data_IF_123570969421
#
_entry.id   IF_123570969421
#
_cell.length_a   1.000
_cell.length_b   1.000
_cell.length_c   1.000
_cell.angle_alpha   90.00
_cell.angle_beta   90.00
_cell.angle_gamma   90.00
#
_symmetry.space_group_name_H-M   'P 1'
#
loop_
_entity.id
_entity.type
_entity.pdbx_description
1 polymer ?
#
# COMPACT_ATOMS: atom_id res chain seq x y z
N UNK A 1 24.60 -8.68 9.80
CA UNK A 1 23.43 -8.86 10.46
C UNK A 1 22.34 -10.21 9.40
N UNK A 2 22.15 -11.45 9.61
CA UNK A 2 21.43 -12.51 8.99
C UNK A 2 20.37 -12.20 9.03
N UNK A 3 19.55 -11.60 8.02
CA UNK A 3 18.37 -11.11 7.94
C UNK A 3 17.34 -12.65 7.39
N UNK A 4 17.14 -13.66 8.24
CA UNK A 4 16.20 -14.51 8.17
C UNK A 4 14.82 -14.10 8.05
N UNK A 5 14.49 -13.87 6.75
CA UNK A 5 12.99 -14.28 6.35
C UNK A 5 11.82 -15.23 7.11
N UNK A 6 11.52 -14.16 8.39
CA UNK A 6 10.14 -15.37 8.85
C UNK A 6 9.43 -15.78 7.46
N UNK A 7 9.61 -17.20 7.43
CA UNK A 7 8.78 -17.63 5.91
C UNK A 7 7.53 -17.15 6.69
N UNK A 8 6.84 -17.29 5.11
CA UNK A 8 5.26 -16.94 4.98
C UNK A 8 4.81 -18.11 5.66
N UNK A 9 5.00 -19.45 6.01
CA UNK A 9 4.38 -20.40 6.72
C UNK A 9 4.45 -20.42 8.46
N UNK A 10 5.25 -19.45 8.97
CA UNK A 10 5.15 -19.19 9.88
C UNK A 10 3.93 -18.37 10.56
N UNK A 11 4.02 -16.83 9.77
CA UNK A 11 2.74 -16.23 9.65
C UNK A 11 1.57 -16.85 9.44
N UNK A 12 1.72 -17.99 8.51
CA UNK A 12 -0.22 -18.78 8.50
C UNK A 12 0.01 -19.50 9.31
N UNK A 13 0.94 -19.95 9.89
CA UNK A 13 0.88 -21.56 11.06
C UNK A 13 0.09 -20.64 12.31
N UNK A 14 0.21 -19.55 12.79
CA UNK A 14 -0.27 -18.86 13.96
C UNK A 14 -1.46 -18.50 13.59
N UNK A 15 -2.42 -18.78 12.27
CA UNK A 15 -3.62 -18.48 11.91
C UNK A 15 -4.24 -19.68 11.12
N UNK A 16 -5.30 -19.94 12.17
CA UNK A 16 -6.49 -21.03 11.68
C UNK A 16 -7.11 -20.04 10.70
N UNK A 17 -6.32 -20.39 9.30
CA UNK A 17 -7.02 -20.12 7.87
C UNK A 17 -8.62 -20.59 8.02
N UNK A 18 -9.31 -19.61 8.22
CA UNK A 18 -11.21 -20.09 7.46
C UNK A 18 -10.93 -19.91 6.02
N UNK A 19 -11.03 -20.63 5.09
CA UNK A 19 -11.30 -20.17 3.96
C UNK A 19 -11.71 -19.13 3.67
N UNK A 20 -11.78 -17.91 3.14
CA UNK A 20 -12.83 -16.86 3.01
C UNK A 20 -14.33 -16.96 2.26
N UNK A 21 -14.28 -18.14 2.27
CA UNK A 21 -15.63 -18.31 1.31
C UNK A 21 -16.78 -18.65 2.64
N UNK A 22 -16.20 -19.22 3.62
CA UNK A 22 -16.65 -19.42 4.76
C UNK A 22 -17.04 -17.95 5.91
N UNK A 23 -16.56 -16.81 5.70
CA UNK A 23 -16.78 -15.75 6.01
C UNK A 23 -18.22 -15.30 6.10
N UNK A 24 -19.11 -15.15 7.21
CA UNK A 24 -20.44 -14.83 7.33
C UNK A 24 -20.24 -13.68 7.69
N UNK A 25 -18.97 -12.45 7.76
CA UNK A 25 -19.47 -11.32 7.66
C UNK A 25 -19.48 -10.30 6.38
N UNK A 26 -20.51 -9.79 5.77
CA UNK A 26 -20.62 -9.51 4.59
C UNK A 26 -19.10 -8.18 4.28
N UNK A 27 -19.06 -7.64 4.79
CA UNK A 27 -17.54 -6.64 4.74
C UNK A 27 -16.58 -7.65 4.66
N UNK A 28 -16.41 -8.63 5.42
CA UNK A 28 -14.72 -9.62 5.28
C UNK A 28 -15.12 -10.20 3.42
N UNK A 29 -16.56 -10.71 3.64
CA UNK A 29 -16.09 -11.50 2.19
C UNK A 29 -16.25 -10.88 1.09
N UNK A 30 -16.99 -9.09 1.10
CA UNK A 30 -16.75 -8.31 0.04
C UNK A 30 -15.15 -7.99 -0.26
N UNK A 31 -14.45 -8.18 1.20
CA UNK A 31 -12.98 -7.55 1.13
C UNK A 31 -12.42 -8.39 0.92
N UNK A 32 -12.31 -10.04 1.24
CA UNK A 32 -11.70 -10.76 0.43
C UNK A 32 -12.48 -11.25 -1.00
N UNK A 33 -12.88 -11.33 -1.49
CA UNK A 33 -13.25 -11.33 -2.39
C UNK A 33 -13.47 -10.51 -4.05
N UNK A 34 -12.57 -9.57 -3.35
CA UNK A 34 -12.17 -8.28 -3.91
C UNK A 34 -10.22 -8.28 -4.67
N UNK A 35 -9.74 -8.77 -3.19
CA UNK A 35 -8.91 -8.93 -2.95
C UNK A 35 -8.23 -9.90 -3.88
N UNK A 36 -8.93 -11.26 -3.74
CA UNK A 36 -9.02 -13.29 -4.11
C UNK A 36 -9.18 -13.02 -5.70
N UNK A 37 -10.81 -12.70 -6.11
CA UNK A 37 -10.90 -12.62 -7.17
C UNK A 37 -10.84 -11.45 -8.11
N UNK A 38 -10.89 -12.11 -9.10
CA UNK A 38 -10.82 -10.67 -10.73
C UNK A 38 -12.63 -10.95 -11.03
N UNK A 39 -13.26 -10.11 -10.76
CA UNK A 39 -14.68 -10.65 -10.57
C UNK A 39 -15.12 -9.62 -12.32
N UNK A 40 -15.47 -10.73 -13.23
CA UNK A 40 -15.66 -10.40 -14.80
C UNK A 40 -16.77 -9.60 -14.56
N UNK A 41 -17.34 -8.84 -13.51
CA UNK A 41 -18.58 -7.69 -13.77
C UNK A 41 -17.88 -7.26 -12.36
N UNK A 42 -18.12 -5.90 -12.20
CA UNK A 42 -17.99 -5.11 -11.19
C UNK A 42 -19.44 -4.37 -10.18
N UNK A 43 -19.88 -4.26 -9.63
CA UNK A 43 -21.26 -4.49 -9.24
C UNK A 43 -21.98 -2.75 -9.52
N UNK A 44 -21.22 -2.06 -10.01
CA UNK A 44 -21.78 -0.26 -9.78
C UNK A 44 -21.75 0.30 -11.18
N UNK A 45 -21.90 -0.57 -12.51
CA UNK A 45 -21.99 -0.12 -13.66
C UNK A 45 -20.75 0.99 -14.10
N UNK A 46 -20.01 0.76 -13.30
CA UNK A 46 -18.76 0.85 -14.20
C UNK A 46 -18.23 1.02 -15.23
N UNK A 47 -18.14 1.58 -16.36
CA UNK A 47 -17.64 1.16 -17.91
C UNK A 47 -16.48 0.21 -18.02
N UNK A 48 -15.96 -0.66 -17.69
CA UNK A 48 -15.12 -1.86 -17.78
C UNK A 48 -14.37 -1.10 -19.40
N UNK A 49 -14.76 -0.30 -20.18
CA UNK A 49 -14.07 0.24 -20.77
C UNK A 49 -12.86 1.40 -20.18
N UNK A 50 -12.87 2.07 -19.65
CA UNK A 50 -12.58 3.36 -19.43
C UNK A 50 -11.66 2.25 -18.36
N UNK A 51 -11.95 1.86 -17.71
CA UNK A 51 -10.67 1.16 -16.24
C UNK A 51 -9.64 0.31 -17.32
N UNK A 52 -10.27 -0.71 -18.23
CA UNK A 52 -9.38 -1.28 -19.57
C UNK A 52 -8.31 -0.45 -19.97
N UNK A 53 -8.73 0.62 -20.24
CA UNK A 53 -7.69 1.91 -21.36
C UNK A 53 -6.79 2.36 -20.08
N UNK A 54 -6.96 2.66 -18.90
CA UNK A 54 -6.39 3.37 -17.92
C UNK A 54 -5.57 2.27 -17.15
N UNK A 55 -5.28 0.99 -17.29
CA UNK A 55 -4.74 -0.34 -16.64
C UNK A 55 -4.08 -0.70 -17.50
N UNK A 56 -4.54 -0.87 -19.02
CA UNK A 56 -3.30 -0.57 -20.07
C UNK A 56 -2.12 0.46 -20.35
N UNK A 57 -3.05 1.79 -20.24
CA UNK A 57 -1.59 2.66 -20.14
C UNK A 57 -1.07 2.44 -18.46
N UNK A 58 -1.44 2.71 -17.63
CA UNK A 58 -0.27 1.74 -16.47
C UNK A 58 0.82 0.77 -16.87
N UNK A 59 0.24 -0.52 -16.98
CA UNK A 59 1.11 -1.61 -17.99
C UNK A 59 2.18 -0.93 -18.61
N UNK A 60 1.48 -0.31 -19.78
CA UNK A 60 2.44 -0.05 -21.05
C UNK A 60 3.70 1.16 -19.97
N UNK A 61 3.63 2.31 -19.17
CA UNK A 61 4.69 3.07 -18.61
C UNK A 61 5.28 1.99 -17.55
N UNK A 62 4.80 1.04 -16.93
CA UNK A 62 5.78 -0.22 -16.13
C UNK A 62 6.62 -0.62 -17.15
N UNK A 63 6.24 -0.89 -18.65
CA UNK A 63 6.80 -1.80 -19.35
C UNK A 63 7.94 -1.16 -19.84
N UNK A 64 7.82 0.03 -20.25
CA UNK A 64 8.78 1.65 -20.78
C UNK A 64 9.62 1.74 -19.61
N UNK A 65 9.18 2.17 -18.26
CA UNK A 65 10.22 1.90 -17.32
C UNK A 65 11.28 0.69 -16.87
N UNK A 66 10.70 -0.57 -16.48
CA UNK A 66 11.57 -1.75 -16.57
C UNK A 66 12.37 -1.62 -18.13
N UNK A 67 12.42 -1.16 -19.21
CA UNK A 67 13.14 -1.02 -20.19
C UNK A 67 14.26 0.25 -20.10
N UNK A 68 13.98 1.21 -19.26
CA UNK A 68 14.51 2.07 -19.07
C UNK A 68 16.25 2.25 -18.83
N UNK A 69 16.83 2.83 -19.47
CA UNK A 69 18.47 2.86 -19.19
C UNK A 69 18.85 4.40 -18.24
N UNK A 70 17.79 4.77 -17.43
CA UNK A 70 17.87 6.25 -16.82
C UNK A 70 18.14 5.65 -15.74
N UNK A 71 18.99 6.29 -14.80
CA UNK A 71 19.18 6.30 -13.24
C UNK A 71 19.03 7.34 -12.67
N UNK A 72 19.05 7.56 -11.37
CA UNK A 72 18.39 8.49 -10.32
C UNK A 72 19.19 8.68 -9.01
N UNK A 73 19.42 9.51 -8.81
CA UNK A 73 19.55 9.56 -7.78
C UNK A 73 18.61 9.82 -6.11
N UNK A 74 18.86 8.56 -5.81
CA UNK A 74 18.09 8.40 -4.72
C UNK A 74 18.51 8.46 -3.03
N UNK A 75 17.52 9.29 -2.39
CA UNK A 75 17.73 9.21 -1.04
C UNK A 75 16.83 8.16 -0.35
N UNK A 76 17.50 7.04 0.13
CA UNK A 76 16.44 6.02 1.13
C UNK A 76 16.53 6.42 2.69
N UNK A 77 15.65 6.73 3.16
CA UNK A 77 14.97 7.33 4.43
C UNK A 77 14.79 6.30 5.24
N UNK A 78 14.41 4.62 4.58
CA UNK A 78 13.69 3.76 5.08
C UNK A 78 15.24 2.60 5.72
N UNK A 79 14.72 1.62 5.85
CA UNK A 79 15.69 0.05 6.13
C UNK A 79 16.54 -0.16 4.80
N UNK A 80 16.53 0.67 3.93
CA UNK A 80 16.90 0.36 2.86
C UNK A 80 16.55 -1.07 1.45
N UNK A 81 17.15 -1.31 0.52
CA UNK A 81 16.65 -2.15 -0.22
C UNK A 81 16.90 -3.50 0.08
N UNK A 82 16.50 -4.72 -0.62
CA UNK A 82 16.64 -6.00 0.40
C UNK A 82 17.98 -6.46 -1.14
N UNK A 83 18.22 -5.50 -2.52
CA UNK A 83 19.38 -5.82 -3.03
C UNK A 83 20.94 -5.29 -2.76
N UNK A 84 20.44 -3.80 -1.99
CA UNK A 84 21.93 -3.38 -1.56
C UNK A 84 21.47 -2.60 0.11
N UNK A 85 22.01 -3.14 1.00
CA UNK A 85 22.26 -2.77 2.49
C UNK A 85 22.32 -1.49 2.51
N UNK A 86 21.76 -0.40 3.14
CA UNK A 86 22.61 1.13 3.91
C UNK A 86 21.19 1.95 3.29
N UNK A 87 21.03 3.46 4.67
CA UNK A 87 20.58 4.20 4.31
C UNK A 87 21.57 5.11 3.92
N UNK A 88 21.67 6.14 2.77
CA UNK A 88 21.61 6.86 2.02
C UNK A 88 21.46 7.53 0.56
N UNK A 89 22.78 8.28 -0.10
CA UNK A 89 22.64 8.82 -1.22
C UNK A 89 23.29 7.63 -2.26
N UNK A 90 22.24 7.09 -3.43
CA UNK A 90 22.63 5.90 -4.20
C UNK A 90 22.17 6.08 -5.63
N UNK A 91 23.15 5.99 -6.58
CA UNK A 91 22.25 6.06 -8.35
C UNK A 91 21.34 4.67 -8.44
N UNK A 92 19.97 4.70 -8.44
CA UNK A 92 19.74 3.63 -9.16
C UNK A 92 19.05 3.86 -10.31
N UNK A 93 19.03 2.52 -10.62
CA UNK A 93 18.49 2.42 -12.07
C UNK A 93 16.86 2.80 -12.12
N UNK A 94 16.32 3.07 -13.11
CA UNK A 94 15.04 3.16 -12.62
C UNK A 94 14.33 1.60 -13.43
N UNK A 95 14.90 0.98 -14.03
CA UNK A 95 14.76 -0.54 -14.45
C UNK A 95 14.46 -1.22 -13.31
N UNK A 96 15.85 -0.91 -12.59
CA UNK A 96 15.58 -2.28 -11.51
C UNK A 96 14.26 -1.42 -10.09
N UNK A 97 14.05 -0.05 -9.81
CA UNK A 97 13.44 0.19 -8.98
C UNK A 97 11.66 -0.18 -9.98
N UNK A 98 11.76 -0.48 -11.14
CA UNK A 98 10.48 -0.93 -11.94
C UNK A 98 10.17 -2.16 -11.52
N UNK A 99 11.09 -3.02 -11.41
CA UNK A 99 11.18 -4.62 -11.55
C UNK A 99 11.01 -5.23 -10.13
N UNK A 100 11.47 -4.55 -8.95
CA UNK A 100 12.07 -4.78 -7.65
C UNK A 100 11.34 -4.56 -6.57
N UNK A 101 11.73 -3.12 -6.59
CA UNK A 101 10.90 -2.21 -6.13
C UNK A 101 8.92 -1.70 -5.88
N UNK A 102 8.67 -1.54 -6.85
CA UNK A 102 7.39 -1.37 -7.35
C UNK A 102 6.54 -1.91 -6.60
N UNK A 103 5.37 -2.15 -5.83
CA UNK A 103 4.46 -3.56 -5.86
C UNK A 103 3.89 -4.07 -7.19
N UNK A 104 4.02 -5.35 -7.08
CA UNK A 104 3.43 -6.07 -7.97
C UNK A 104 1.70 -5.69 -8.74
N UNK A 105 1.90 -5.56 -9.83
CA UNK A 105 0.51 -5.58 -10.49
C UNK A 105 -0.64 -5.67 -10.17
N UNK A 106 -1.14 -7.23 -10.09
CA UNK A 106 -1.78 -7.94 -9.58
C UNK A 106 -1.93 -7.67 -8.51
N UNK A 107 -0.96 -7.08 -7.11
CA UNK A 107 -1.73 -6.74 -5.59
C UNK A 107 -2.25 -5.03 -5.69
N UNK A 108 -1.89 -4.82 -7.06
CA UNK A 108 -1.80 -2.84 -6.78
C UNK A 108 -3.37 -2.65 -7.21
N UNK A 109 -3.19 -3.83 -8.32
CA UNK A 109 -5.17 -4.23 -8.96
C UNK A 109 -6.56 -4.83 -8.34
N UNK A 110 -5.50 -5.86 -7.17
CA UNK A 110 -6.81 -6.27 -6.04
C UNK A 110 -6.98 -4.90 -4.84
N UNK A 111 -5.83 -4.45 -4.64
CA UNK A 111 -6.30 -3.29 -3.86
C UNK A 111 -7.00 -2.34 -4.34
N UNK A 112 -6.90 -2.02 -5.08
CA UNK A 112 -7.96 -1.08 -6.02
C UNK A 112 -9.13 -1.64 -6.59
N UNK A 113 -9.31 -2.76 -6.64
CA UNK A 113 -10.63 -3.32 -6.35
C UNK A 113 -11.23 -3.42 -5.06
N UNK A 114 -10.55 -3.24 -3.87
CA UNK A 114 -11.09 -3.55 -2.72
C UNK A 114 -11.37 -2.14 -2.12
N UNK A 115 -10.82 -1.05 -3.01
CA UNK A 115 -11.24 0.30 -2.45
C UNK A 115 -12.62 0.32 -2.85
N UNK A 116 -12.58 -0.17 -4.49
CA UNK A 116 -14.13 0.32 -4.89
C UNK A 116 -15.36 -0.56 -4.63
N UNK A 117 -14.87 -1.64 -4.13
CA UNK A 117 -15.62 -2.55 -3.17
C UNK A 117 -16.40 -1.57 -2.20
N UNK A 118 -15.57 -0.74 -1.49
CA UNK A 118 -15.97 -0.03 -0.20
C UNK A 118 -17.21 1.17 -0.59
N UNK A 119 -18.34 1.50 0.23
CA UNK A 119 -19.47 2.12 -0.12
C UNK A 119 -19.26 3.53 -0.24
N UNK A 120 -18.19 3.98 0.00
CA UNK A 120 -17.85 5.55 -0.06
C UNK A 120 -16.46 5.86 -1.19
N UNK A 121 -16.60 6.56 -2.20
CA UNK A 121 -15.40 6.99 -2.74
C UNK A 121 -15.15 7.76 -2.01
N UNK A 122 -13.88 7.72 -0.88
CA UNK A 122 -12.89 8.74 0.15
C UNK A 122 -11.80 8.79 -0.62
N UNK A 123 -10.71 9.33 0.58
CA UNK A 123 -9.51 9.81 0.83
C UNK A 123 -8.49 8.55 0.72
N UNK A 124 -7.28 8.32 0.13
CA UNK A 124 -6.41 7.00 0.07
C UNK A 124 -5.32 8.42 0.79
N UNK A 125 -4.07 7.93 1.45
CA UNK A 125 -3.11 8.24 1.71
C UNK A 125 -2.15 7.17 1.63
N UNK A 126 -1.19 7.17 0.68
CA UNK A 126 0.21 6.49 0.28
C UNK A 126 1.46 7.10 1.21
N UNK A 127 2.04 5.92 1.78
CA UNK A 127 3.63 6.14 2.62
C UNK A 127 4.40 5.57 1.96
N UNK A 128 5.30 5.91 0.99
CA UNK A 128 6.16 5.28 -0.26
C UNK A 128 5.65 5.40 -1.37
N UNK A 129 5.52 6.64 -2.01
CA UNK A 129 5.24 6.79 -3.45
C UNK A 129 6.34 5.63 -4.72
N UNK A 130 7.31 6.00 -3.97
CA UNK A 130 8.49 5.18 -5.27
C UNK A 130 8.23 6.01 -6.86
N UNK A 131 7.98 4.95 -7.73
CA UNK A 131 7.99 5.32 -9.22
C UNK A 131 5.95 6.06 -9.44
N UNK A 132 4.97 5.88 -8.32
CA UNK A 132 4.20 6.60 -7.95
C UNK A 132 2.63 5.24 -8.86
N UNK A 133 3.63 4.15 -9.24
CA UNK A 133 2.54 3.41 -10.09
C UNK A 133 0.91 2.72 -9.11
N UNK A 134 1.58 2.28 -7.91
CA UNK A 134 0.19 2.32 -6.98
C UNK A 134 -0.75 3.33 -6.78
N UNK A 135 -0.03 4.72 -6.66
CA UNK A 135 -0.96 5.80 -6.58
C UNK A 135 -2.02 6.07 -7.97
N UNK A 136 -1.51 5.34 -9.32
CA UNK A 136 -2.45 5.13 -10.22
C UNK A 136 -3.38 4.06 -10.57
N UNK A 137 -3.00 3.03 -9.42
CA UNK A 137 -4.59 2.27 -9.66
C UNK A 137 -5.33 2.65 -8.51
N UNK A 138 -4.99 3.33 -7.40
CA UNK A 138 -5.95 3.96 -6.18
C UNK A 138 -6.81 5.40 -7.32
N UNK A 139 -5.82 6.16 -8.28
CA UNK A 139 -6.73 7.16 -8.71
C UNK A 139 -7.83 6.44 -9.66
N UNK A 140 -7.34 5.26 -10.10
CA UNK A 140 -8.04 4.60 -11.29
C UNK A 140 -9.71 3.90 -10.72
N UNK A 141 -9.35 3.80 -9.41
CA UNK A 141 -10.35 3.43 -7.95
C UNK A 141 -11.30 3.97 -8.01
N UNK A 142 -11.11 5.78 -8.56
CA UNK A 142 -11.83 6.69 -8.39
C UNK A 142 -11.60 7.42 -6.99
N UNK A 143 -10.51 7.06 -6.12
CA UNK A 143 -10.12 7.86 -5.17
C UNK A 143 -9.31 9.23 -5.01
N UNK A 144 -9.62 9.49 -3.90
CA UNK A 144 -8.76 10.95 -4.07
C UNK A 144 -7.69 10.41 -3.21
N UNK A 145 -6.14 10.67 -3.80
CA UNK A 145 -4.97 10.51 -3.86
C UNK A 145 -4.17 11.58 -3.33
N UNK A 146 -3.55 11.18 -2.04
CA UNK A 146 -2.71 11.90 -1.57
C UNK A 146 -1.80 11.12 -1.36
N UNK A 147 -0.26 10.89 -1.51
CA UNK A 147 0.87 10.38 -1.86
C UNK A 147 2.68 10.99 -1.00
N UNK A 148 3.02 9.77 -0.39
CA UNK A 148 4.13 10.64 0.37
C UNK A 148 5.56 10.42 -0.13
N UNK A 149 6.33 10.75 -0.24
CA UNK A 149 8.32 9.97 -0.86
C UNK A 149 9.08 11.00 -0.16
N UNK A 150 9.81 10.29 0.05
CA UNK A 150 11.12 11.10 0.99
C UNK A 150 12.17 12.08 -0.06
N UNK A 151 12.36 10.95 -1.19
CA UNK A 151 13.49 11.23 -2.01
C UNK A 151 12.85 12.15 -2.93
N UNK A 152 12.99 13.51 -3.14
CA UNK A 152 12.81 14.50 -4.20
C UNK A 152 12.22 13.98 -5.46
N UNK A 153 14.07 13.00 -5.89
CA UNK A 153 14.31 13.10 -7.38
C UNK A 153 13.03 11.93 -7.90
N UNK A 154 12.64 10.59 -6.90
CA UNK A 154 12.39 9.62 -7.33
C UNK A 154 10.47 10.64 -7.57
N UNK A 155 10.46 11.35 -6.40
CA UNK A 155 8.87 12.13 -6.68
C UNK A 155 8.69 12.73 -8.15
N UNK A 156 9.75 13.39 -8.35
CA UNK A 156 9.88 13.82 -9.47
C UNK A 156 9.71 13.37 -10.97
N UNK A 157 10.21 11.93 -11.07
CA UNK A 157 10.10 11.06 -11.72
C UNK A 157 8.49 10.13 -11.50
N UNK A 158 7.76 10.13 -10.87
CA UNK A 158 6.38 9.56 -10.39
C UNK A 158 5.51 10.80 -11.29
N UNK A 159 5.96 11.78 -11.21
CA UNK A 159 5.05 12.85 -11.72
C UNK A 159 4.95 13.01 -12.84
N UNK A 160 6.35 12.95 -13.60
CA UNK A 160 6.41 13.07 -15.20
C UNK A 160 5.62 11.52 -15.66
N UNK A 161 5.17 10.94 -14.53
CA UNK A 161 4.51 9.43 -14.85
C UNK A 161 3.34 9.97 -15.19
N UNK A 162 2.71 10.17 -14.12
CA UNK A 162 1.41 11.12 -14.17
C UNK A 162 0.55 11.42 -15.22
N UNK A 163 1.94 12.96 -15.30
CA UNK A 163 2.15 14.06 -16.29
C UNK A 163 1.43 13.25 -17.91
N UNK A 164 2.13 11.83 -18.18
CA UNK A 164 2.57 11.37 -19.28
C UNK A 164 0.98 10.42 -19.44
N UNK A 165 0.50 10.39 -18.04
CA UNK A 165 -1.04 9.68 -18.67
C UNK A 165 -2.24 10.34 -18.37
N UNK A 166 -1.70 12.13 -18.24
CA UNK A 166 -2.49 13.18 -17.78
C UNK A 166 -3.54 12.67 -16.56
N UNK A 167 -3.34 12.33 -15.27
CA UNK A 167 -3.58 12.12 -14.40
C UNK A 167 -2.89 12.91 -12.81
N UNK A 168 -1.85 13.95 -13.39
CA UNK A 168 -0.73 14.18 -12.30
C UNK A 168 -2.13 15.38 -11.69
N UNK A 169 -3.26 16.00 -12.30
CA UNK A 169 -3.79 16.97 -11.22
C UNK A 169 -4.78 15.99 -10.19
N UNK A 170 -4.88 14.46 -10.22
CA UNK A 170 -5.41 13.54 -9.59
C UNK A 170 -4.87 13.22 -8.22
N UNK A 171 -3.52 13.54 -8.24
CA UNK A 171 -2.56 13.08 -7.21
C UNK A 171 -2.15 14.28 -6.40
N UNK A 172 -2.36 14.31 -5.35
CA UNK A 172 -2.00 15.54 -4.40
C UNK A 172 -0.22 14.66 -3.51
N UNK A 173 0.79 15.36 -4.23
CA UNK A 173 2.08 14.68 -3.62
C UNK A 173 2.45 15.48 -2.78
N UNK A 174 3.35 15.28 -1.59
CA UNK A 174 4.18 15.59 -0.85
C UNK A 174 5.26 15.02 -1.21
N UNK A 175 6.62 15.90 -0.37
CA UNK A 175 7.92 15.45 -0.51
C UNK A 175 8.47 15.82 0.81
N UNK A 176 9.50 14.99 2.06
CA UNK A 176 10.03 15.48 2.89
C UNK A 176 10.19 13.77 3.62
N UNK A 177 10.49 13.48 4.55
CA UNK A 177 10.19 12.63 6.00
C UNK A 177 9.23 12.52 6.32
N UNK A 178 8.89 10.75 6.83
CA UNK A 178 7.54 11.01 7.16
C UNK A 178 7.09 11.52 8.50
N UNK A 179 8.15 11.58 9.32
CA UNK A 179 8.02 12.49 10.31
C UNK A 179 7.75 14.15 10.12
N UNK A 180 8.81 14.52 9.57
CA UNK A 180 8.37 16.18 9.02
C UNK A 180 7.10 16.38 8.73
N UNK A 181 6.53 15.47 7.73
CA UNK A 181 5.39 15.20 7.18
C UNK A 181 4.10 15.16 8.03
N UNK A 182 4.06 14.19 9.04
CA UNK A 182 3.36 14.18 10.26
C UNK A 182 3.11 15.38 11.38
N UNK A 183 4.48 15.83 11.71
CA UNK A 183 4.53 17.20 12.82
C UNK A 183 3.72 18.21 11.98
N UNK A 184 3.61 18.49 10.42
CA UNK A 184 3.25 19.36 9.55
C UNK A 184 2.02 19.35 9.40
N UNK A 185 0.94 18.11 10.01
CA UNK A 185 -0.61 17.84 9.55
C UNK A 185 -1.39 18.45 10.34
N UNK A 186 -2.65 19.22 9.36
CA UNK A 186 -3.66 19.96 10.01
C UNK A 186 -4.20 18.97 11.08
N UNK A 187 -4.88 19.77 11.69
CA UNK A 187 -5.49 18.78 12.92
C UNK A 187 -6.49 18.15 12.26
N UNK A 188 -7.14 18.09 11.32
CA UNK A 188 -8.32 17.85 11.02
C UNK A 188 -8.16 16.77 9.43
N UNK A 189 -6.91 16.54 9.65
CA UNK A 189 -6.15 15.92 8.50
C UNK A 189 -6.59 14.62 8.58
N UNK A 190 -7.15 13.69 7.99
CA UNK A 190 -7.88 12.45 7.98
C UNK A 190 -8.22 11.64 6.23
N UNK A 191 -8.08 10.58 6.58
CA UNK A 191 -8.15 9.82 5.10
C UNK A 191 -8.64 8.71 5.29
N UNK A 192 -9.72 7.70 4.33
CA UNK A 192 -10.31 6.86 4.75
C UNK A 192 -9.88 5.38 5.02
N UNK A 193 -8.50 5.99 4.16
CA UNK A 193 -7.63 4.38 3.83
C UNK A 193 -6.50 5.01 3.79
N UNK A 194 -5.31 4.23 4.39
CA UNK A 194 -3.89 4.91 4.85
C UNK A 194 -3.39 3.40 3.89
N UNK A 195 -2.28 3.45 3.39
CA UNK A 195 -1.35 2.48 2.71
C UNK A 195 0.31 2.66 2.89
N UNK A 196 0.59 2.17 3.85
CA UNK A 196 2.20 1.92 4.07
C UNK A 196 2.63 1.14 3.41
N UNK A 197 3.81 1.62 2.54
CA UNK A 197 4.75 1.22 1.88
C UNK A 197 6.15 1.64 1.37
N UNK A 198 6.20 1.71 2.86
CA UNK A 198 7.92 2.06 3.15
C UNK A 198 8.46 2.75 4.77
N UNK A 199 10.10 2.43 4.83
CA UNK A 199 10.00 2.62 5.94
C UNK A 199 10.74 1.00 6.40
N UNK A 200 9.46 -0.08 6.18
CA UNK A 200 9.97 -1.44 6.37
C UNK A 200 11.28 -1.47 7.31
N UNK A 201 10.87 -1.00 8.41
CA UNK A 201 11.70 -0.84 9.83
C UNK A 201 10.49 -0.92 11.15
N UNK A 202 10.34 -1.65 12.01
CA UNK A 202 9.34 -2.23 12.97
C UNK A 202 8.93 -1.18 13.98
N UNK A 203 10.57 -0.39 14.55
CA UNK A 203 9.52 0.55 15.41
C UNK A 203 9.14 1.78 15.01
N UNK A 204 9.56 2.08 13.34
CA UNK A 204 9.34 3.21 12.54
C UNK A 204 8.08 3.16 12.05
N UNK A 205 7.73 1.61 12.03
CA UNK A 205 6.39 1.73 11.10
C UNK A 205 4.78 1.64 12.04
N UNK A 206 5.63 0.90 13.51
CA UNK A 206 4.92 1.16 14.74
C UNK A 206 4.25 2.50 14.95
N UNK A 207 5.60 2.94 14.91
CA UNK A 207 5.19 4.94 15.27
C UNK A 207 4.60 5.70 13.85
N UNK A 208 4.58 5.06 12.72
CA UNK A 208 3.60 6.14 11.74
C UNK A 208 1.77 5.38 12.28
N UNK A 209 1.87 4.15 12.52
CA UNK A 209 0.47 3.37 12.58
C UNK A 209 0.31 4.04 14.05
N UNK A 210 0.49 4.19 15.02
CA UNK A 210 0.29 4.96 16.11
C UNK A 210 -0.35 6.36 16.06
N UNK A 211 0.99 7.21 15.39
CA UNK A 211 0.35 8.12 14.62
C UNK A 211 -0.58 8.22 13.75
N UNK A 212 -0.88 7.62 12.73
CA UNK A 212 -2.05 7.62 11.84
C UNK A 212 -3.43 7.10 12.60
N UNK A 213 -3.21 6.41 13.12
CA UNK A 213 -4.23 5.05 13.76
C UNK A 213 -5.83 6.23 14.11
N UNK A 214 -5.50 7.49 14.66
CA UNK A 214 -6.19 8.13 15.04
C UNK A 214 -7.28 9.27 13.63
N UNK A 215 -6.42 9.09 12.78
CA UNK A 215 -6.88 9.94 11.16
C UNK A 215 -7.14 8.82 10.35
N UNK A 216 -7.00 7.87 10.79
CA UNK A 216 -7.98 6.46 9.80
C UNK A 216 -9.67 6.43 9.98
N UNK A 217 -10.04 6.81 9.37
CA UNK A 217 -12.14 6.19 9.42
C UNK A 217 -11.94 4.75 9.29
N UNK A 218 -11.38 4.11 7.92
CA UNK A 218 -11.97 2.82 7.53
C UNK A 218 -10.58 1.38 8.01
N UNK A 219 -9.67 2.01 7.30
CA UNK A 219 -8.40 0.63 7.31
C UNK A 219 -7.05 1.16 7.09
N UNK A 220 -6.57 0.97 7.50
CA UNK A 220 -4.82 0.72 7.27
C UNK A 220 -4.41 -0.30 6.83
N UNK A 221 -3.51 -0.46 5.88
CA UNK A 221 -2.60 -1.46 5.10
C UNK A 221 -1.15 -0.93 5.59
N UNK A 222 -0.22 -1.80 6.34
CA UNK A 222 0.99 -2.13 6.25
C UNK A 222 1.82 -3.28 5.43
N UNK A 223 2.08 -2.72 3.96
CA UNK A 223 3.03 -3.52 3.69
C UNK A 223 4.33 -4.40 4.15
N UNK A 224 4.87 -5.39 3.68
CA UNK A 224 6.13 -6.24 3.88
C UNK A 224 6.00 -6.65 5.06
N UNK A 225 4.76 -6.59 5.55
CA UNK A 225 4.98 -7.15 7.20
C UNK A 225 5.60 -8.21 8.23
N UNK A 226 6.12 -9.32 6.68
CA UNK A 226 7.30 -10.42 6.99
C UNK A 226 8.49 -9.68 6.33
N UNK A 227 9.18 -8.59 6.27
CA UNK A 227 10.50 -8.18 6.28
C UNK A 227 11.54 -8.47 6.29
N UNK A 228 11.13 -8.31 7.76
CA UNK A 228 12.19 -8.30 8.87
C UNK A 228 11.44 -9.20 10.05
N UNK A 229 12.40 -9.62 11.38
CA UNK A 229 11.73 -9.86 13.04
C UNK A 229 11.02 -8.44 13.48
N UNK A 230 11.76 -7.71 13.06
CA UNK A 230 11.42 -5.96 13.91
C UNK A 230 10.02 -5.87 13.10
N UNK A 231 9.60 -5.82 12.05
CA UNK A 231 8.42 -5.70 11.13
C UNK A 231 7.37 -6.92 11.71
N UNK A 232 7.60 -8.09 11.57
CA UNK A 232 6.99 -9.09 12.19
C UNK A 232 6.22 -8.77 13.47
N UNK A 233 7.32 -8.59 14.30
CA UNK A 233 7.13 -7.95 16.05
C UNK A 233 6.29 -6.52 15.79
N UNK A 234 6.60 -5.53 15.25
CA UNK A 234 5.80 -4.32 15.28
C UNK A 234 4.29 -4.63 14.33
N UNK A 235 4.11 -5.41 13.53
CA UNK A 235 2.68 -6.19 13.27
C UNK A 235 1.67 -6.80 14.25
N UNK A 236 2.41 -7.80 14.85
CA UNK A 236 1.45 -8.61 16.18
C UNK A 236 1.70 -7.07 17.02
N UNK A 237 2.18 -6.41 17.36
CA UNK A 237 2.08 -5.35 18.20
C UNK A 237 0.73 -4.42 17.80
N UNK A 238 0.74 -3.63 16.80
CA UNK A 238 -0.24 -3.02 16.32
C UNK A 238 -1.70 -4.13 15.67
N UNK A 239 -1.51 -4.82 15.83
CA UNK A 239 -2.69 -5.61 15.52
C UNK A 239 -3.45 -5.70 16.62
N UNK A 240 -2.93 -5.69 17.99
CA UNK A 240 -3.47 -5.93 19.18
C UNK A 240 -3.72 -4.52 19.86
N UNK A 241 -3.61 -2.90 19.17
CA UNK A 241 -4.36 -2.09 19.59
C UNK A 241 -5.72 -1.75 19.75
N UNK A 242 -6.56 -1.26 20.50
CA UNK A 242 -7.89 -1.31 20.59
C UNK A 242 -8.77 -0.68 19.59
N UNK A 243 -7.81 0.43 18.51
CA UNK A 243 -7.67 1.29 17.70
C UNK A 243 -8.56 0.18 16.15
N UNK A 244 -8.12 -1.19 16.37
CA UNK A 244 -8.45 -2.14 15.13
C UNK A 244 -9.51 -3.11 15.99
N UNK A 245 -10.52 -3.42 15.53
CA UNK A 245 -11.28 -4.44 15.48
C UNK A 245 -11.34 -5.40 14.47
N UNK A 246 -10.63 -5.66 12.91
CA UNK A 246 -10.26 -6.42 12.57
C UNK A 246 -8.98 -6.38 11.75
N UNK A 247 -7.68 -7.28 12.17
CA UNK A 247 -6.59 -7.21 11.58
C UNK A 247 -6.46 -8.73 10.26
N UNK A 248 -6.07 -8.60 9.31
CA UNK A 248 -6.06 -9.51 8.25
C UNK A 248 -5.04 -9.17 7.48
N UNK A 249 -4.32 -10.62 7.22
CA UNK A 249 -2.86 -10.77 6.59
C UNK A 249 -3.32 -11.55 5.01
N UNK A 250 -2.44 -10.95 4.05
CA UNK A 250 -2.89 -11.12 3.06
C UNK A 250 -1.21 -10.93 2.11
N UNK A 251 -1.10 -11.85 1.61
CA UNK A 251 0.40 -11.92 0.10
C UNK A 251 1.13 -10.88 1.32
N UNK A 252 1.46 -11.20 2.30
CA UNK A 252 2.49 -10.51 3.04
C UNK A 252 2.26 -9.17 3.73
N UNK A 253 1.05 -8.55 3.47
CA UNK A 253 0.36 -7.27 3.72
C UNK A 253 -0.12 -7.61 4.64
N UNK A 254 -0.48 -6.43 6.03
CA UNK A 254 -1.86 -6.75 7.02
C UNK A 254 -2.41 -5.60 7.18
N UNK A 255 -3.74 -5.51 7.13
CA UNK A 255 -4.36 -4.54 7.16
C UNK A 255 -5.50 -4.58 8.15
N UNK A 256 -5.50 -3.49 8.69
CA UNK A 256 -5.95 -3.06 10.33
C UNK A 256 -7.65 -2.54 9.55
N UNK A 257 -8.69 -2.78 10.42
CA UNK A 257 -9.68 -2.12 9.90
C UNK A 257 -10.53 -1.75 11.47
N UNK A 258 -11.03 -0.43 11.10
CA UNK A 258 -11.83 -0.24 12.59
C UNK A 258 -12.72 -0.48 12.64
N UNK A 259 -13.91 -0.73 11.39
CA UNK A 259 -15.56 -1.83 11.60
C UNK A 259 -15.43 -1.76 13.08
N UNK A 260 -16.17 -0.69 13.38
CA UNK A 260 -16.67 -0.86 15.15
C UNK A 260 -17.97 -1.81 15.25
N UNK A 261 -18.64 -2.03 14.26
CA UNK A 261 -19.78 -3.03 14.55
C UNK A 261 -19.30 -4.45 14.29
N UNK A 262 -18.20 -4.68 14.25
CA UNK A 262 -17.65 -6.05 14.64
C UNK A 262 -16.73 -6.19 15.82
N UNK A 263 -17.20 -7.60 16.70
CA UNK A 263 -16.06 -7.92 17.31
C UNK A 263 -14.82 -8.24 16.81
N UNK A 264 -13.81 -7.85 18.22
CA UNK A 264 -12.08 -8.19 17.52
C UNK A 264 -11.66 -9.74 17.00
N UNK A 265 -11.24 -9.35 15.70
CA UNK A 265 -11.04 -10.57 15.32
C UNK A 265 -9.85 -10.59 14.08
N UNK A 266 -9.20 -11.35 13.67
CA UNK A 266 -7.63 -11.99 13.30
C UNK A 266 -7.96 -12.76 12.01
N UNK A 267 -8.17 -12.71 10.92
CA UNK A 267 -8.43 -13.16 9.72
C UNK A 267 -7.04 -13.64 8.71
N UNK A 268 -6.78 -14.62 7.91
CA UNK A 268 -5.84 -15.20 7.20
C UNK A 268 -6.52 -15.43 5.66
N UNK A 269 -6.43 -14.49 4.64
CA UNK A 269 -6.47 -14.66 3.26
C UNK A 269 -5.11 -15.66 2.48
N UNK A 270 -4.81 -16.53 2.25
CA UNK A 270 -4.31 -17.68 1.49
C UNK A 270 -4.43 -17.52 0.16
#
# INVERSE_FOLDING_TARGET
MNWRRISSHRLVSQWTGKSWRSMHSPTLFRMARALQENPKHWPDGATLLDDKVALQSIRALRSKWRASSATLEHHDHGAGSRVKHGSGQTNRAVSHLARHVLTQESDAEAMARWLRSLDTHGKVLELGTSLGLTAMHFVRSGWDVETWEGCPNTMAWARSGWQSLGVEGCVRSRVGTFQSMLEDLDENACWDVVFLDGHHEGQATRHLVDALAPRVRQALVVDDIAWSEGMHEAWMAVQDSEDWRVSVVWRGRGILLKAPHMAKQRVCLA
#
